data_IF_648792742681
#
_entry.id   IF_648792742681
#
_cell.length_a   1.000
_cell.length_b   1.000
_cell.length_c   1.000
_cell.angle_alpha   90.00
_cell.angle_beta   90.00
_cell.angle_gamma   90.00
#
_symmetry.space_group_name_H-M   'P 1'
#
loop_
_entity.id
_entity.type
_entity.pdbx_description
1 polymer ?
#
# COMPACT_ATOMS: atom_id res chain seq x y z
N UNK A 1 -12.05 -23.96 19.70
CA UNK A 1 -12.68 -23.11 18.55
C UNK A 1 -11.75 -21.66 19.24
N UNK A 2 -10.63 -20.95 17.72
CA UNK A 2 -9.50 -20.34 18.39
C UNK A 2 -10.32 -18.94 18.03
N UNK A 3 -10.81 -17.74 18.94
CA UNK A 3 -11.12 -16.75 18.42
C UNK A 3 -9.74 -15.97 17.74
N UNK A 4 -10.26 -15.54 16.80
CA UNK A 4 -9.85 -14.68 16.14
C UNK A 4 -9.44 -13.72 16.46
N UNK A 5 -8.32 -13.13 17.01
CA UNK A 5 -7.83 -11.84 17.35
C UNK A 5 -8.23 -10.86 16.04
N UNK A 6 -8.94 -10.25 15.58
CA UNK A 6 -9.47 -8.78 15.28
C UNK A 6 -8.16 -8.17 15.42
N UNK A 7 -7.43 -7.33 14.38
CA UNK A 7 -6.01 -6.48 14.12
C UNK A 7 -6.23 -5.35 15.37
N UNK A 8 -7.67 -4.75 15.08
CA UNK A 8 -8.36 -3.81 16.51
C UNK A 8 -8.19 -4.26 17.92
N UNK A 9 -7.90 -5.69 18.56
CA UNK A 9 -7.26 -5.42 19.65
C UNK A 9 -5.96 -5.25 19.93
N UNK A 10 -4.71 -4.93 18.92
CA UNK A 10 -3.92 -4.41 18.43
C UNK A 10 -3.23 -3.67 19.19
N UNK A 11 -4.42 -2.42 19.11
CA UNK A 11 -4.79 -1.09 19.34
C UNK A 11 -4.79 -0.87 20.42
N UNK A 12 -4.44 -1.64 21.85
CA UNK A 12 -4.30 -1.58 22.90
C UNK A 12 -2.84 -0.60 22.79
N UNK A 13 -2.67 -0.17 23.45
CA UNK A 13 -1.46 0.54 23.76
C UNK A 13 0.07 -0.58 24.25
N UNK A 14 -0.12 -1.37 24.93
CA UNK A 14 0.63 -2.49 25.00
C UNK A 14 1.23 -3.61 23.10
N UNK A 15 0.01 -3.50 22.27
CA UNK A 15 0.06 -3.75 21.48
C UNK A 15 0.68 -2.93 20.20
N UNK A 16 0.89 -1.81 20.44
CA UNK A 16 1.39 -0.58 19.53
C UNK A 16 2.99 -0.44 19.95
N UNK A 17 3.10 -0.74 21.60
CA UNK A 17 4.59 -0.48 22.41
C UNK A 17 5.56 -1.74 21.84
N UNK A 18 5.29 -2.57 21.34
CA UNK A 18 5.84 -3.91 21.46
C UNK A 18 6.77 -3.63 20.76
N UNK A 19 8.30 -3.99 20.80
CA UNK A 19 9.29 -3.89 19.48
C UNK A 19 9.01 -5.00 18.38
N UNK A 20 8.66 -4.22 17.19
CA UNK A 20 8.38 -5.34 15.86
C UNK A 20 9.69 -6.44 15.75
N UNK A 21 8.78 -7.70 16.18
CA UNK A 21 9.66 -8.95 15.68
C UNK A 21 10.31 -9.01 14.41
N UNK A 22 11.24 -10.36 14.43
CA UNK A 22 11.39 -9.91 12.51
C UNK A 22 10.75 -11.16 11.93
N UNK A 23 10.65 -10.56 10.63
CA UNK A 23 10.03 -11.36 10.03
C UNK A 23 9.61 -12.47 10.07
N UNK A 24 8.66 -13.00 9.90
CA UNK A 24 8.76 -14.40 10.23
C UNK A 24 8.77 -15.12 8.05
N UNK A 25 9.46 -16.05 7.92
CA UNK A 25 9.44 -16.12 6.89
C UNK A 25 8.44 -17.84 6.57
N UNK A 26 7.78 -17.90 5.69
CA UNK A 26 7.16 -18.54 4.90
C UNK A 26 8.27 -19.82 4.57
N UNK A 27 7.84 -21.29 4.85
CA UNK A 27 8.07 -22.13 3.81
C UNK A 27 8.12 -22.21 2.40
N UNK A 28 7.39 -21.94 2.03
CA UNK A 28 6.87 -22.29 0.68
C UNK A 28 6.14 -20.52 -0.17
N UNK A 29 6.18 -21.19 -1.19
CA UNK A 29 5.42 -19.98 -2.48
C UNK A 29 3.62 -19.78 -2.07
N UNK A 30 3.08 -21.21 -1.41
CA UNK A 30 1.60 -20.86 -1.47
C UNK A 30 1.14 -20.83 -0.10
N UNK A 31 1.87 -21.19 0.52
CA UNK A 31 2.15 -20.28 2.00
C UNK A 31 2.24 -18.71 1.88
N UNK A 32 3.20 -18.11 1.90
CA UNK A 32 3.47 -16.78 1.37
C UNK A 32 2.16 -16.20 1.06
N UNK A 33 1.86 -16.45 -0.51
CA UNK A 33 0.27 -15.88 -1.24
C UNK A 33 -0.85 -16.34 -0.05
N UNK A 34 -1.00 -17.13 1.06
CA UNK A 34 -2.08 -17.49 1.50
C UNK A 34 -1.56 -16.26 2.54
N UNK A 35 -0.68 -15.91 3.45
CA UNK A 35 -0.14 -15.24 4.20
C UNK A 35 -0.89 -13.57 3.98
N UNK A 36 -0.75 -13.33 2.55
CA UNK A 36 -0.37 -11.99 1.99
C UNK A 36 -2.14 -11.71 1.83
N UNK A 37 -2.75 -12.54 1.32
CA UNK A 37 -4.07 -12.92 0.97
C UNK A 37 -5.12 -12.14 2.31
N UNK A 38 -4.19 -13.21 3.84
CA UNK A 38 -5.01 -12.81 4.62
C UNK A 38 -4.98 -11.61 5.56
N UNK A 39 -3.51 -11.13 5.24
CA UNK A 39 -3.27 -9.21 5.41
C UNK A 39 -3.50 -8.61 4.85
N UNK A 40 -4.24 -8.63 3.35
CA UNK A 40 -4.93 -7.86 2.47
C UNK A 40 -6.64 -7.51 3.35
N UNK A 41 -7.05 -9.02 3.85
CA UNK A 41 -8.66 -8.90 4.11
C UNK A 41 -8.36 -8.01 5.77
N UNK A 42 -6.95 -8.27 6.44
CA UNK A 42 -7.56 -7.69 7.61
C UNK A 42 -7.18 -5.85 7.10
N UNK A 43 -6.32 -6.17 6.11
CA UNK A 43 -6.28 -4.09 5.91
C UNK A 43 -7.73 -3.46 5.78
N UNK A 44 -8.31 -4.54 5.01
CA UNK A 44 -9.60 -3.98 4.29
C UNK A 44 -10.75 -3.78 5.06
N UNK A 45 -10.31 -4.38 6.39
CA UNK A 45 -11.05 -4.48 7.61
C UNK A 45 -11.00 -3.58 8.38
N UNK A 46 -10.07 -3.06 8.20
CA UNK A 46 -9.56 -1.76 8.87
C UNK A 46 -10.00 -0.21 8.71
N UNK A 47 -9.97 -0.65 6.83
CA UNK A 47 -10.10 0.95 6.00
C UNK A 47 -11.44 1.41 6.21
N UNK A 48 -12.78 1.00 7.40
CA UNK A 48 -14.26 1.68 7.62
C UNK A 48 -13.61 2.66 8.88
N UNK A 49 -12.24 2.09 10.08
CA UNK A 49 -11.99 2.55 10.74
C UNK A 49 -11.32 4.02 10.36
N UNK A 50 -10.29 4.14 9.47
CA UNK A 50 -9.34 4.71 9.15
C UNK A 50 -9.96 5.70 8.22
N UNK A 51 -11.02 5.52 7.35
CA UNK A 51 -11.66 6.34 6.72
C UNK A 51 -12.38 7.42 7.73
N UNK A 52 -12.77 7.08 8.74
CA UNK A 52 -13.59 7.70 9.69
C UNK A 52 -12.45 8.49 10.83
N UNK A 53 -11.83 8.17 11.12
CA UNK A 53 -10.38 8.45 12.15
C UNK A 53 -10.04 9.43 11.20
N UNK A 54 -9.66 9.42 9.68
CA UNK A 54 -8.43 10.25 9.08
C UNK A 54 -10.07 11.58 8.40
N UNK A 55 -11.06 11.44 8.92
CA UNK A 55 -12.01 11.94 7.56
C UNK A 55 -11.66 12.07 6.49
N UNK A 56 -11.66 11.05 6.04
CA UNK A 56 -10.92 10.47 4.24
C UNK A 56 -12.36 10.36 3.42
N UNK A 57 -13.68 10.43 3.97
CA UNK A 57 -14.80 10.32 3.27
C UNK A 57 -15.03 11.70 2.60
N UNK A 58 -14.39 13.32 2.58
CA UNK A 58 -14.53 13.82 2.02
C UNK A 58 -13.72 13.93 0.74
N UNK A 59 -12.71 12.97 0.83
CA UNK A 59 -11.85 13.18 -0.05
C UNK A 59 -11.93 11.55 -1.21
N UNK A 60 -12.07 10.37 -1.07
CA UNK A 60 -12.56 9.44 -1.58
C UNK A 60 -13.56 8.73 -0.71
N UNK A 61 -13.69 7.41 -1.26
CA UNK A 61 -14.99 6.01 -0.45
C UNK A 61 -14.10 5.15 -0.18
N UNK A 62 -14.34 4.16 0.79
CA UNK A 62 -14.12 2.86 0.68
C UNK A 62 -14.05 2.11 0.15
N UNK A 63 -14.62 2.35 -0.62
CA UNK A 63 -14.44 1.23 -1.85
C UNK A 63 -13.34 1.57 -2.75
N UNK A 64 -13.48 2.74 -3.03
CA UNK A 64 -12.07 3.12 -4.07
C UNK A 64 -10.92 3.32 -3.11
N UNK A 65 -10.66 3.52 -2.14
CA UNK A 65 -9.40 3.28 -0.78
C UNK A 65 -8.75 1.49 -0.96
N UNK A 66 -10.00 0.47 -0.73
CA UNK A 66 -9.69 -0.98 -0.94
C UNK A 66 -9.70 -0.74 -2.38
N UNK A 67 -9.94 -0.48 -3.53
CA UNK A 67 -9.57 -0.48 -4.86
C UNK A 67 -7.92 -0.42 -4.98
N UNK A 68 -7.74 1.06 -4.38
CA UNK A 68 -6.23 1.52 -4.84
C UNK A 68 -5.41 0.53 -3.60
N UNK A 69 -5.81 0.21 -2.61
CA UNK A 69 -4.78 -1.17 -1.23
C UNK A 69 -4.83 -2.23 -2.43
N UNK A 70 -5.95 -2.83 -3.20
CA UNK A 70 -5.84 -3.93 -3.92
C UNK A 70 -4.95 -4.13 -5.38
N UNK A 71 -4.67 -2.86 -5.36
CA UNK A 71 -3.91 -2.17 -6.84
C UNK A 71 -2.19 -2.68 -6.24
N UNK A 72 -1.92 -2.14 -5.09
CA UNK A 72 -0.75 -2.00 -4.50
C UNK A 72 -0.13 -3.21 -4.39
N UNK A 73 -0.92 -4.37 -3.74
CA UNK A 73 -0.95 -5.52 -3.58
C UNK A 73 -0.61 -6.09 -4.61
N UNK A 74 -1.19 -5.74 -5.50
CA UNK A 74 -1.23 -6.82 -7.13
C UNK A 74 0.47 -6.06 -7.96
N UNK A 75 0.75 -5.03 -7.75
CA UNK A 75 1.87 -4.34 -8.58
C UNK A 75 3.14 -5.02 -7.54
N UNK A 76 3.14 -5.34 -6.39
CA UNK A 76 4.06 -6.09 -5.54
C UNK A 76 4.22 -7.75 -5.63
N UNK A 77 3.79 -7.96 -6.91
CA UNK A 77 4.03 -9.57 -6.95
C UNK A 77 5.04 -10.02 -7.45
N UNK A 78 5.74 -11.29 -6.92
CA UNK A 78 6.80 -11.52 -7.07
C UNK A 78 6.80 -13.08 -6.28
N UNK A 79 7.78 -14.13 -7.27
CA UNK A 79 7.13 -15.56 -7.13
C UNK A 79 8.68 -16.16 -6.01
N UNK A 80 9.38 -15.06 -5.18
CA UNK A 80 10.47 -15.47 -4.06
C UNK A 80 9.47 -15.57 -2.52
N UNK A 81 8.77 -16.37 -2.38
CA UNK A 81 8.76 -16.17 -0.84
C UNK A 81 8.98 -15.35 0.20
N UNK A 82 10.44 -15.01 0.55
CA UNK A 82 11.29 -13.98 1.60
C UNK A 82 10.83 -13.33 0.96
N UNK A 83 10.79 -12.57 -0.06
CA UNK A 83 10.26 -11.23 -0.64
C UNK A 83 9.02 -10.95 -0.14
N UNK A 84 7.73 -11.79 -0.14
CA UNK A 84 6.52 -11.60 0.07
C UNK A 84 6.19 -11.26 1.43
N UNK A 85 7.50 -12.24 2.19
CA UNK A 85 7.77 -11.78 3.39
C UNK A 85 7.96 -10.68 4.10
N UNK A 86 9.08 -10.47 3.84
CA UNK A 86 9.34 -9.17 4.00
C UNK A 86 8.70 -8.13 3.54
N UNK A 87 8.12 -7.74 2.36
CA UNK A 87 6.68 -6.98 2.19
C UNK A 87 5.71 -6.96 3.11
N UNK A 88 5.18 -8.03 3.22
CA UNK A 88 3.97 -7.98 4.41
C UNK A 88 4.45 -7.97 5.85
N UNK A 89 5.74 -7.93 6.39
CA UNK A 89 6.39 -7.29 7.64
C UNK A 89 6.50 -5.67 6.91
N UNK A 90 6.53 -5.04 6.21
CA UNK A 90 6.96 -3.49 6.01
C UNK A 90 5.46 -3.40 5.90
N UNK A 91 4.43 -3.91 5.31
CA UNK A 91 3.18 -3.25 5.50
C UNK A 91 2.21 -4.21 6.66
N UNK A 92 3.10 -4.30 7.64
CA UNK A 92 1.87 -4.51 8.75
C UNK A 92 2.73 -3.26 9.37
N UNK A 93 3.90 -3.11 9.71
CA UNK A 93 4.43 -1.92 10.26
C UNK A 93 4.02 -0.62 10.02
N UNK A 94 3.58 -0.75 8.39
CA UNK A 94 2.74 0.42 7.97
C UNK A 94 1.73 0.80 8.29
N UNK A 95 1.02 -0.35 8.58
CA UNK A 95 -0.42 -0.25 9.22
C UNK A 95 -0.44 0.10 10.81
N UNK A 96 0.37 -0.40 11.42
CA UNK A 96 0.41 0.06 12.88
C UNK A 96 0.86 1.26 12.86
N UNK A 97 1.36 2.08 12.56
CA UNK A 97 2.26 3.25 12.20
C UNK A 97 0.34 4.41 12.20
N UNK A 98 -0.05 4.04 11.02
CA UNK A 98 -1.58 4.03 10.70
C UNK A 98 -2.40 4.22 12.01
N UNK A 99 -2.42 3.11 12.33
CA UNK A 99 -3.61 2.71 13.40
C UNK A 99 -2.85 3.59 15.00
N UNK A 100 -1.45 3.90 15.02
CA UNK A 100 -0.78 4.34 16.29
C UNK A 100 -0.83 6.40 16.22
N UNK A 101 -1.82 6.48 14.68
CA UNK A 101 -1.75 7.81 14.72
C UNK A 101 -0.39 8.83 14.17
N UNK A 102 0.11 7.85 14.15
CA UNK A 102 2.07 8.55 13.60
C UNK A 102 1.62 8.76 12.07
N UNK A 103 1.42 8.23 11.09
CA UNK A 103 0.70 9.00 9.94
C UNK A 103 -0.48 9.94 10.08
N UNK A 104 -0.28 11.00 9.60
CA UNK A 104 -1.09 12.41 9.41
C UNK A 104 -2.12 12.21 8.11
N UNK A 105 -3.34 12.70 8.31
CA UNK A 105 -4.11 12.68 7.49
C UNK A 105 -3.34 12.88 5.95
N UNK A 106 -3.22 13.59 5.78
CA UNK A 106 -1.98 14.04 4.37
C UNK A 106 -1.10 12.94 3.79
N UNK A 107 -0.32 12.41 5.21
CA UNK A 107 -0.04 11.28 4.48
C UNK A 107 -0.66 10.30 3.41
N UNK A 108 -1.68 9.84 4.12
CA UNK A 108 -2.67 8.99 3.47
C UNK A 108 -2.83 9.35 1.92
N UNK A 109 -3.48 11.01 2.44
CA UNK A 109 -3.98 11.10 0.94
C UNK A 109 -2.95 10.73 -0.15
N UNK A 110 -1.84 11.10 0.08
CA UNK A 110 -0.33 11.63 -1.02
C UNK A 110 -0.14 10.12 -1.40
N UNK A 111 -0.46 9.33 -0.04
CA UNK A 111 0.00 8.01 -0.71
C UNK A 111 -0.91 6.92 -1.30
N UNK A 112 -2.13 7.24 -0.76
CA UNK A 112 -3.18 5.94 -0.91
C UNK A 112 -4.23 6.68 -1.97
N UNK A 113 -4.86 7.87 -1.64
CA UNK A 113 -5.92 8.38 -2.07
C UNK A 113 -5.76 8.94 -3.53
N UNK A 114 -4.84 9.74 -3.62
CA UNK A 114 -4.29 10.44 -4.56
C UNK A 114 -3.03 11.03 -4.85
N UNK A 115 -2.28 9.47 -5.20
CA UNK A 115 -1.02 9.97 -5.16
C UNK A 115 -0.49 10.39 -6.69
N UNK A 116 -1.32 10.43 -7.82
CA UNK A 116 -1.17 11.32 -8.70
C UNK A 116 -1.44 12.86 -8.45
N UNK A 117 -1.80 13.29 -7.04
CA UNK A 117 -1.81 14.75 -7.61
C UNK A 117 -0.51 15.48 -6.72
N UNK A 118 0.21 14.03 -5.92
CA UNK A 118 1.59 14.39 -5.89
C UNK A 118 2.64 14.84 -7.79
N UNK A 119 2.25 14.35 -8.58
CA UNK A 119 2.98 14.52 -9.72
C UNK A 119 2.24 15.97 -10.34
N UNK A 120 3.66 16.75 -10.73
CA UNK A 120 3.88 17.76 -11.51
C UNK A 120 3.42 17.91 -12.83
N UNK A 121 1.90 17.63 -13.01
CA UNK A 121 1.00 17.45 -14.02
C UNK A 121 0.84 18.93 -14.73
N UNK A 122 1.92 19.48 -15.78
CA UNK A 122 1.48 20.41 -16.30
C UNK A 122 0.33 19.73 -17.24
N UNK A 123 -0.69 20.05 -17.31
CA UNK A 123 -1.97 20.10 -18.09
C UNK A 123 -1.69 20.72 -20.12
N UNK A 124 -1.71 19.93 -20.60
CA UNK A 124 -1.11 20.17 -21.99
C UNK A 124 -2.39 20.06 -22.54
N UNK A 125 -3.39 20.64 -22.99
CA UNK A 125 -4.81 20.57 -23.78
C UNK A 125 -4.53 19.78 -25.29
N UNK A 126 -3.83 19.06 -25.31
CA UNK A 126 -3.58 17.81 -26.86
C UNK A 126 -3.21 16.80 -26.28
N UNK A 127 -4.28 15.47 -26.69
CA UNK A 127 -2.69 14.66 -26.85
C UNK A 127 -1.06 14.16 -27.32
N UNK A 128 -0.74 14.26 -26.39
CA UNK A 128 1.06 14.57 -27.44
C UNK A 128 1.48 13.14 -27.02
N UNK A 129 2.07 12.93 -28.00
CA UNK A 129 2.84 11.53 -28.23
C UNK A 129 3.36 11.26 -26.64
N UNK A 130 3.42 10.09 -26.15
CA UNK A 130 4.59 10.03 -25.15
C UNK A 130 6.25 10.14 -25.13
N UNK A 131 6.55 9.91 -26.46
CA UNK A 131 7.49 10.91 -27.11
C UNK A 131 7.92 12.32 -26.28
N UNK A 132 6.65 12.59 -27.38
CA UNK A 132 6.96 14.37 -27.00
C UNK A 132 6.64 14.83 -26.14
N UNK A 133 6.06 14.42 -25.36
CA UNK A 133 5.68 14.69 -23.06
C UNK A 133 7.27 14.14 -22.21
N UNK A 134 7.43 13.24 -23.12
CA UNK A 134 9.18 12.71 -22.48
C UNK A 134 9.80 13.80 -22.65
N UNK A 135 10.19 14.03 -24.18
CA UNK A 135 10.75 15.17 -24.72
C UNK A 135 11.05 16.45 -24.23
N UNK A 136 9.97 17.43 -23.95
CA UNK A 136 9.30 18.48 -23.59
C UNK A 136 9.51 18.17 -21.84
N UNK A 137 9.30 17.58 -20.80
CA UNK A 137 9.82 17.54 -19.35
C UNK A 137 10.90 17.51 -19.40
N UNK A 138 12.32 16.92 -20.01
CA UNK A 138 13.20 17.11 -20.24
C UNK A 138 13.96 15.68 -19.44
N UNK A 139 12.71 14.67 -19.45
CA UNK A 139 13.30 13.64 -18.64
C UNK A 139 13.62 12.56 -19.72
N UNK A 140 14.91 11.81 -19.07
CA UNK A 140 15.19 10.76 -20.87
C UNK A 140 13.97 9.96 -21.07
N UNK A 141 13.85 10.04 -22.29
CA UNK A 141 12.95 9.03 -23.11
C UNK A 141 12.94 7.33 -22.97
N UNK A 142 12.64 6.97 -21.51
CA UNK A 142 13.13 5.37 -21.19
C UNK A 142 13.14 4.62 -22.38
N UNK A 143 14.06 3.96 -23.36
CA UNK A 143 14.32 2.75 -24.64
C UNK A 143 12.94 2.16 -24.03
N UNK A 144 11.91 2.32 -24.98
CA UNK A 144 10.74 1.39 -25.39
C UNK A 144 11.02 0.16 -25.28
N UNK A 145 11.16 -1.10 -24.20
CA UNK A 145 11.74 -1.96 -23.44
C UNK A 145 12.19 -2.98 -24.63
N UNK A 146 13.80 -3.11 -24.74
CA UNK A 146 14.54 -4.67 -24.63
C UNK A 146 15.35 -4.53 -24.13
N UNK A 147 15.40 -5.56 -23.64
CA UNK A 147 16.95 -5.95 -22.51
C UNK A 147 16.29 -5.87 -21.33
N UNK A 148 16.17 -6.59 -20.16
CA UNK A 148 16.75 -7.21 -19.26
C UNK A 148 18.38 -7.57 -19.13
N UNK A 149 18.97 -7.33 -18.26
CA UNK A 149 20.46 -7.55 -17.72
C UNK A 149 20.37 -7.21 -16.09
#
# INVERSE_FOLDING_TARGET
>A
MALRATVARLATSQGLSAPAGAPVFSASLPEAKARSRQFFREVCREVPWIMRTYWLEEVTTAAQLRSRLANEFRRASTDNPAVIDVMLFKGAQELVTVMAHHFQRHHLITKFVAPESNAIVKKTNKPQSKFLANFLSGKPTAPDGHHAY
#
